data_IF_759553875710
#
_entry.id   IF_759553875710
#
_cell.length_a   1.000
_cell.length_b   1.000
_cell.length_c   1.000
_cell.angle_alpha   90.00
_cell.angle_beta   90.00
_cell.angle_gamma   90.00
#
_symmetry.space_group_name_H-M   'P 1'
#
loop_
_entity.id
_entity.type
_entity.pdbx_description
1 polymer ?
#
# COMPACT_ATOMS: atom_id res chain seq x y z
N UNK A 1 -3.66 1.20 18.97
CA UNK A 1 -2.95 0.31 20.71
C UNK A 1 -2.32 -0.59 19.73
N UNK A 2 -1.00 -0.78 20.30
CA UNK A 2 -0.21 -1.78 20.11
C UNK A 2 -0.95 -3.46 20.32
N UNK A 3 0.18 -4.30 19.24
CA UNK A 3 -0.78 -5.79 19.54
C UNK A 3 -0.36 -6.34 20.68
N UNK A 4 0.77 -5.90 21.48
CA UNK A 4 0.41 -6.40 22.68
C UNK A 4 -0.09 -5.91 23.71
N UNK A 5 -0.62 -5.07 23.40
CA UNK A 5 -1.67 -4.28 24.70
C UNK A 5 -3.14 -4.55 24.45
N UNK A 6 -3.16 -5.25 22.97
CA UNK A 6 -4.49 -5.75 22.69
C UNK A 6 -4.63 -7.06 22.96
N UNK A 7 -3.35 -7.89 23.34
CA UNK A 7 -3.43 -9.23 23.71
C UNK A 7 -3.47 -9.27 25.16
N UNK A 8 -2.96 -8.27 26.05
CA UNK A 8 -2.88 -8.32 27.52
C UNK A 8 -4.56 -8.07 27.95
N UNK A 9 -5.14 -6.86 27.07
CA UNK A 9 -6.60 -6.76 27.04
C UNK A 9 -7.64 -7.75 27.45
N UNK A 10 -6.87 -9.19 26.39
CA UNK A 10 -7.85 -10.34 26.10
C UNK A 10 -7.43 -11.30 27.43
N UNK A 11 -6.46 -11.20 27.62
CA UNK A 11 -5.80 -12.14 28.44
C UNK A 11 -6.44 -11.20 30.53
N UNK A 12 -6.64 -10.45 30.69
CA UNK A 12 -7.25 -9.52 31.57
C UNK A 12 -8.71 -10.12 32.20
N UNK A 13 -9.34 -9.81 30.45
CA UNK A 13 -10.89 -9.87 30.31
C UNK A 13 -11.31 -11.29 30.08
N UNK A 14 -10.25 -12.26 30.11
CA UNK A 14 -10.61 -14.23 30.53
C UNK A 14 -10.64 -14.10 31.83
N UNK A 15 -9.91 -13.85 32.46
CA UNK A 15 -9.50 -13.66 33.99
C UNK A 15 -10.81 -13.15 35.08
N UNK A 16 -10.50 -11.69 34.25
CA UNK A 16 -11.60 -11.09 35.23
C UNK A 16 -13.47 -10.69 34.71
N UNK A 17 -13.29 -11.16 33.62
CA UNK A 17 -15.12 -11.35 32.73
C UNK A 17 -15.70 -9.99 32.84
N UNK A 18 -14.87 -8.61 33.06
CA UNK A 18 -15.01 -7.56 33.37
C UNK A 18 -14.35 -6.53 32.70
N UNK A 19 -15.21 -5.68 31.54
CA UNK A 19 -14.32 -4.79 30.92
C UNK A 19 -13.41 -3.34 31.79
N UNK A 20 -14.46 -3.44 33.02
CA UNK A 20 -14.17 -2.38 33.66
C UNK A 20 -12.85 -2.37 34.27
N UNK A 21 -12.94 -3.88 34.99
CA UNK A 21 -11.31 -4.19 35.48
C UNK A 21 -10.28 -4.30 34.85
N UNK A 22 -10.39 -4.63 33.31
CA UNK A 22 -9.50 -4.54 32.64
C UNK A 22 -8.79 -3.23 31.98
N UNK A 23 -10.16 -1.82 32.03
CA UNK A 23 -9.77 -0.81 31.99
C UNK A 23 -8.71 0.11 33.09
N UNK A 24 -9.18 -0.51 34.55
CA UNK A 24 -8.73 -0.43 35.53
C UNK A 24 -6.98 -1.09 35.17
N UNK A 25 -7.10 -1.92 34.83
CA UNK A 25 -5.81 -2.55 34.80
C UNK A 25 -4.81 -2.49 33.98
N UNK A 26 -5.07 -1.87 32.58
CA UNK A 26 -4.56 -0.91 31.49
C UNK A 26 -4.06 0.70 31.94
N UNK A 27 -5.00 1.22 32.81
CA UNK A 27 -4.30 2.42 33.16
C UNK A 27 -3.07 2.33 34.26
N UNK A 28 -3.74 1.58 35.09
CA UNK A 28 -2.15 0.98 35.88
C UNK A 28 -0.88 0.45 35.65
N UNK A 29 -1.26 0.05 34.84
CA UNK A 29 0.25 -0.50 33.86
C UNK A 29 0.89 0.21 32.89
N UNK A 30 0.05 0.73 31.88
CA UNK A 30 0.21 1.98 30.96
C UNK A 30 0.21 3.53 31.18
N UNK A 31 -0.40 3.49 32.20
CA UNK A 31 -0.50 5.14 32.45
C UNK A 31 -1.46 5.90 30.77
N UNK A 32 -2.16 5.26 30.03
CA UNK A 32 -3.02 5.90 29.13
C UNK A 32 -4.29 5.64 29.26
N UNK A 33 -5.17 6.62 28.62
CA UNK A 33 -6.61 6.35 28.54
C UNK A 33 -7.10 4.64 27.72
N UNK A 34 -7.97 4.33 28.52
CA UNK A 34 -8.12 2.99 28.28
C UNK A 34 -8.83 2.87 27.18
N UNK A 35 -9.29 1.42 26.80
CA UNK A 35 -9.85 0.88 25.13
C UNK A 35 -11.25 1.03 25.75
N UNK A 36 -12.11 1.49 24.83
CA UNK A 36 -13.51 1.11 24.70
C UNK A 36 -14.14 -0.07 25.08
N UNK A 37 -15.18 -0.17 26.00
CA UNK A 37 -15.95 -1.43 26.30
C UNK A 37 -15.92 -2.54 25.36
N UNK A 38 -16.72 -1.47 24.40
CA UNK A 38 -17.15 -2.34 23.20
C UNK A 38 -15.80 -2.91 22.27
N UNK A 39 -14.22 -2.54 22.46
CA UNK A 39 -13.73 -2.87 21.77
C UNK A 39 -12.94 -4.14 22.44
N UNK A 40 -12.97 -3.88 24.21
CA UNK A 40 -11.93 -4.93 24.92
C UNK A 40 -13.25 -6.54 24.40
N UNK A 41 -14.88 -6.52 24.38
CA UNK A 41 -15.29 -7.51 24.29
C UNK A 41 -15.27 -8.21 22.44
N UNK A 42 -15.61 -6.66 21.75
CA UNK A 42 -14.92 -7.66 20.25
C UNK A 42 -13.75 -7.80 20.10
N UNK A 43 -12.26 -7.52 20.59
CA UNK A 43 -11.29 -8.30 20.98
C UNK A 43 -11.28 -9.84 21.18
N UNK A 44 -11.93 -9.94 22.42
CA UNK A 44 -12.36 -11.25 23.22
C UNK A 44 -12.79 -12.41 22.19
N UNK A 45 -13.93 -11.74 21.73
CA UNK A 45 -14.93 -12.98 20.81
C UNK A 45 -14.23 -13.02 19.64
N UNK A 46 -13.57 -11.77 18.84
CA UNK A 46 -12.54 -12.41 17.56
C UNK A 46 -11.49 -13.30 17.81
N UNK A 47 -10.71 -13.53 19.41
CA UNK A 47 -9.53 -14.02 19.45
C UNK A 47 -10.13 -15.61 20.09
N UNK A 48 -11.30 -15.62 20.20
CA UNK A 48 -12.17 -16.78 20.46
C UNK A 48 -12.70 -17.63 19.45
N UNK A 49 -12.68 -16.61 18.24
CA UNK A 49 -13.16 -16.89 17.09
C UNK A 49 -12.01 -17.87 16.32
N UNK A 50 -10.73 -17.07 16.08
CA UNK A 50 -9.94 -16.54 15.39
C UNK A 50 -8.59 -17.30 15.44
N UNK A 51 -8.44 -16.92 17.07
CA UNK A 51 -7.11 -17.28 18.07
C UNK A 51 -6.42 -15.84 17.71
N UNK A 52 -6.91 -14.78 17.29
CA UNK A 52 -5.82 -13.85 17.23
C UNK A 52 -6.18 -12.37 16.95
N UNK A 53 -5.87 -11.29 17.84
CA UNK A 53 -6.81 -10.01 17.85
C UNK A 53 -5.49 -9.18 16.89
N UNK A 54 -5.07 -9.66 16.08
CA UNK A 54 -4.41 -8.68 14.48
C UNK A 54 -5.58 -8.38 13.81
N UNK A 55 -5.37 -7.00 13.72
CA UNK A 55 -6.50 -6.52 12.67
C UNK A 55 -6.81 -7.24 11.62
N UNK A 56 -7.67 -7.50 10.65
CA UNK A 56 -7.84 -8.30 9.37
C UNK A 56 -7.13 -7.56 8.29
N UNK A 57 -6.59 -7.70 6.74
CA UNK A 57 -6.69 -6.88 6.16
C UNK A 57 -7.46 -5.91 5.50
N UNK A 58 -7.24 -4.90 5.12
CA UNK A 58 -8.34 -4.01 5.00
C UNK A 58 -8.29 -3.97 3.50
N UNK A 59 -9.99 -4.25 3.06
CA UNK A 59 -9.99 -3.79 1.78
C UNK A 59 -9.61 -2.63 1.20
N UNK A 60 -8.74 -2.69 0.06
CA UNK A 60 -8.25 -1.97 -0.26
C UNK A 60 -9.21 -1.12 -1.06
N UNK A 61 -8.88 -0.18 -2.13
CA UNK A 61 -9.23 0.31 -3.47
C UNK A 61 -9.13 -0.77 -4.05
N UNK A 62 -10.52 -1.29 -5.24
CA UNK A 62 -10.15 -1.89 -6.37
C UNK A 62 -9.29 -1.68 -7.32
N UNK A 63 -8.18 -2.75 -7.37
CA UNK A 63 -7.10 -2.68 -8.19
C UNK A 63 -7.60 -3.22 -9.93
N UNK A 64 -6.86 -2.37 -10.63
CA UNK A 64 -7.34 -2.43 -12.07
C UNK A 64 -7.03 -4.39 -12.41
N UNK A 65 -8.19 -4.60 -13.13
CA UNK A 65 -8.08 -6.15 -13.22
C UNK A 65 -6.74 -6.48 -14.13
N UNK A 66 -6.32 -7.79 -14.10
CA UNK A 66 -5.10 -8.16 -14.54
C UNK A 66 -5.63 -8.44 -16.10
N UNK A 67 -6.41 -8.47 -16.95
CA UNK A 67 -6.83 -8.44 -17.74
C UNK A 67 -6.05 -6.81 -18.69
N UNK A 68 -6.86 -5.90 -17.87
CA UNK A 68 -6.63 -4.64 -18.59
C UNK A 68 -4.76 -4.88 -18.62
N UNK A 69 -4.51 -5.12 -17.06
CA UNK A 69 -2.83 -4.72 -17.27
C UNK A 69 -2.33 -5.47 -18.78
N UNK A 70 -2.84 -6.33 -19.11
CA UNK A 70 -1.81 -7.24 -20.09
C UNK A 70 -2.44 -7.30 -21.46
N UNK A 71 -3.28 -6.36 -21.22
CA UNK A 71 -3.58 -5.42 -23.07
C UNK A 71 -2.73 -4.48 -23.33
N UNK A 72 -2.72 -3.48 -21.70
CA UNK A 72 -1.96 -2.32 -21.69
C UNK A 72 -0.38 -2.82 -22.13
N UNK A 73 -0.03 -4.45 -21.72
CA UNK A 73 0.95 -4.74 -21.91
C UNK A 73 1.74 -4.96 -23.29
N UNK A 74 0.66 -5.60 -23.67
CA UNK A 74 0.70 -5.67 -25.22
C UNK A 74 0.41 -4.56 -26.22
N UNK A 75 -0.15 -4.09 -25.93
CA UNK A 75 -0.04 -2.47 -26.71
C UNK A 75 1.51 -1.85 -27.12
N UNK A 76 2.34 -2.30 -25.73
CA UNK A 76 3.48 -1.26 -25.55
C UNK A 76 4.37 -2.18 -26.16
N UNK A 77 4.58 -3.49 -25.83
CA UNK A 77 4.83 -4.60 -26.54
C UNK A 77 5.28 -4.26 -28.09
N UNK A 78 4.20 -4.26 -28.31
CA UNK A 78 3.79 -4.02 -29.96
C UNK A 78 4.17 -2.66 -30.89
N UNK A 79 4.23 -1.83 -29.77
CA UNK A 79 4.91 -0.03 -30.21
C UNK A 79 4.96 0.51 -28.96
N UNK A 80 6.31 0.31 -28.53
CA UNK A 80 7.22 1.25 -27.70
C UNK A 80 7.13 2.26 -27.34
N UNK A 81 7.31 3.09 -28.62
CA UNK A 81 7.02 4.44 -28.50
C UNK A 81 5.97 5.34 -28.68
N UNK A 82 4.64 4.13 -28.65
CA UNK A 82 3.43 5.11 -28.36
C UNK A 82 3.35 5.77 -27.80
N UNK A 83 2.38 7.49 -27.31
CA UNK A 83 2.18 7.86 -26.49
C UNK A 83 1.32 7.56 -25.47
N UNK A 84 1.35 8.07 -24.16
CA UNK A 84 0.12 7.41 -23.26
C UNK A 84 -1.27 7.92 -23.36
N UNK A 85 -1.41 8.84 -24.10
CA UNK A 85 -2.57 9.86 -24.86
C UNK A 85 -3.36 9.18 -26.11
N UNK A 86 -2.15 8.40 -27.01
CA UNK A 86 -2.42 7.74 -28.29
C UNK A 86 -3.56 5.80 -27.94
N UNK A 87 -2.68 5.51 -26.48
CA UNK A 87 -3.12 4.12 -25.71
C UNK A 87 -4.48 4.55 -25.16
N UNK A 88 -4.52 5.37 -24.11
CA UNK A 88 -5.45 5.99 -23.62
C UNK A 88 -6.65 5.56 -24.32
N UNK A 89 -6.83 6.29 -25.86
CA UNK A 89 -8.10 6.53 -27.15
C UNK A 89 -7.84 5.58 -27.42
N UNK A 90 -7.05 4.44 -28.18
CA UNK A 90 -7.09 2.74 -28.24
C UNK A 90 -7.72 2.09 -27.53
N UNK A 91 -7.57 2.07 -26.41
CA UNK A 91 -8.00 1.16 -24.91
C UNK A 91 -9.04 1.62 -24.78
N UNK A 92 -9.45 2.56 -24.64
CA UNK A 92 -10.25 2.89 -23.84
C UNK A 92 -10.51 3.38 -22.03
N UNK A 93 -8.93 3.69 -22.19
CA UNK A 93 -8.75 3.80 -20.43
C UNK A 93 -7.83 5.23 -20.21
N UNK A 94 -8.92 5.33 -19.05
CA UNK A 94 -8.23 6.66 -18.65
C UNK A 94 -6.51 6.96 -18.65
N UNK A 95 -6.24 7.56 -18.85
CA UNK A 95 -4.71 8.26 -19.28
C UNK A 95 -4.20 8.13 -17.96
N UNK A 96 -4.54 8.79 -17.10
CA UNK A 96 -4.43 8.56 -15.50
C UNK A 96 -3.85 7.38 -14.68
N UNK A 97 -5.00 6.72 -15.62
CA UNK A 97 -4.80 4.91 -14.89
C UNK A 97 -3.71 4.17 -15.56
N UNK A 98 -4.04 4.38 -17.18
CA UNK A 98 -2.74 3.68 -18.15
C UNK A 98 -1.73 3.67 -17.07
N UNK A 99 -1.25 5.42 -17.28
CA UNK A 99 0.43 5.55 -16.41
C UNK A 99 0.76 4.85 -15.20
N UNK A 100 -0.37 4.81 -14.55
CA UNK A 100 -0.61 4.34 -13.44
C UNK A 100 -0.06 2.72 -13.50
N UNK A 101 -0.76 2.20 -14.49
CA UNK A 101 -0.76 0.85 -14.99
C UNK A 101 1.22 0.50 -15.30
N UNK A 102 1.29 1.47 -16.32
CA UNK A 102 2.83 1.08 -16.82
C UNK A 102 3.55 1.73 -15.74
N UNK A 103 3.70 2.55 -14.77
CA UNK A 103 4.96 2.84 -13.73
C UNK A 103 4.83 1.95 -12.53
N UNK A 104 3.84 1.42 -11.87
CA UNK A 104 3.23 0.77 -10.87
C UNK A 104 3.20 -0.79 -10.92
N UNK A 105 2.33 -1.29 -11.85
CA UNK A 105 2.79 -2.73 -11.95
C UNK A 105 3.36 -3.19 -13.26
N UNK A 106 3.42 -2.74 -14.66
CA UNK A 106 4.67 -2.66 -15.34
C UNK A 106 5.69 -2.63 -15.02
N UNK A 107 6.01 -1.49 -14.20
CA UNK A 107 7.49 -1.00 -13.84
C UNK A 107 8.62 -0.37 -15.49
N UNK A 108 7.50 -0.04 -16.45
CA UNK A 108 7.76 0.31 -17.45
C UNK A 108 8.05 1.92 -17.77
N UNK A 109 9.10 2.68 -17.86
CA UNK A 109 9.41 3.86 -17.81
C UNK A 109 9.99 4.58 -19.27
N UNK A 110 10.01 5.86 -19.61
CA UNK A 110 9.95 5.99 -20.97
C UNK A 110 11.31 6.29 -20.48
N UNK A 111 11.87 5.86 -21.41
CA UNK A 111 13.72 5.37 -21.36
C UNK A 111 14.14 6.71 -22.74
N UNK A 112 14.98 7.82 -22.58
CA UNK A 112 15.58 8.67 -23.19
C UNK A 112 16.83 8.49 -23.79
N UNK A 113 17.29 8.15 -24.56
CA UNK A 113 18.69 8.01 -24.73
C UNK A 113 19.08 9.37 -25.59
N UNK A 114 20.24 9.81 -24.16
CA UNK A 114 21.33 10.76 -24.43
C UNK A 114 22.68 10.59 -25.17
N UNK A 115 22.24 10.94 -26.65
CA UNK A 115 23.74 10.43 -27.27
C UNK A 115 24.74 11.74 -26.72
N UNK A 116 25.67 11.77 -25.85
CA UNK A 116 26.68 12.47 -25.43
C UNK A 116 27.87 12.57 -26.62
N UNK A 117 28.34 13.98 -26.80
CA UNK A 117 29.29 13.41 -27.46
C UNK A 117 30.88 13.76 -26.76
N UNK A 118 31.83 13.23 -27.10
CA UNK A 118 33.23 12.47 -26.23
C UNK A 118 33.76 14.15 -26.67
N UNK A 119 34.23 14.73 -24.89
CA UNK A 119 34.69 16.22 -24.88
C UNK A 119 36.41 15.88 -24.74
N UNK A 120 37.03 16.41 -25.93
CA UNK A 120 38.41 16.07 -26.69
C UNK A 120 39.32 17.50 -26.05
N UNK A 121 40.43 17.07 -25.46
CA UNK A 121 41.04 18.38 -24.64
C UNK A 121 41.28 19.47 -25.09
N UNK A 122 40.51 20.12 -26.41
CA UNK A 122 40.70 21.12 -26.82
C UNK A 122 39.33 21.59 -27.17
N UNK A 123 38.66 21.27 -26.38
CA UNK A 123 37.49 21.68 -27.03
C UNK A 123 36.81 22.90 -25.97
N UNK A 124 37.14 23.20 -25.02
CA UNK A 124 37.02 23.99 -23.89
C UNK A 124 37.44 25.74 -24.25
N UNK A 125 39.05 25.56 -25.25
CA UNK A 125 39.34 26.70 -25.52
C UNK A 125 38.26 27.65 -26.72
N UNK A 126 37.65 26.46 -27.21
CA UNK A 126 36.96 26.82 -28.41
C UNK A 126 35.47 27.20 -28.08
N UNK A 127 34.98 28.00 -27.02
CA UNK A 127 33.55 28.03 -27.33
C UNK A 127 33.49 29.21 -25.99
N UNK A 128 34.83 30.23 -26.65
CA UNK A 128 34.94 31.58 -26.10
C UNK A 128 34.09 32.33 -27.40
#
# INVERSE_FOLDING_TARGET
MAFEQKAQCVLWFHETKSPINVQRAFRRCYGRNPPDTKSIKRWYEKFKETGSVTDLPRSGRPSVSEATVELVRQSFQRSSTKSTRRASRELQILQTSLVRILHKRLRLHAYKVQIVQDLQPNDCPRRA
#
